data_IF_677464069899
#
_entry.id   IF_677464069899
#
_cell.length_a   1.000
_cell.length_b   1.000
_cell.length_c   1.000
_cell.angle_alpha   90.00
_cell.angle_beta   90.00
_cell.angle_gamma   90.00
#
_symmetry.space_group_name_H-M   'P 1'
#
loop_
_entity.id
_entity.type
_entity.pdbx_description
1 polymer ?
#
# COMPACT_ATOMS: atom_id res chain seq x y z
N UNK A 1 5.02 7.15 -14.66
CA UNK A 1 6.10 7.82 -14.66
C UNK A 1 4.90 9.03 -13.57
N UNK A 2 4.14 9.65 -13.77
CA UNK A 2 3.74 10.86 -13.17
C UNK A 2 3.50 10.59 -11.72
N UNK A 3 2.95 9.17 -11.64
CA UNK A 3 2.51 8.57 -10.02
C UNK A 3 3.77 8.52 -8.78
N UNK A 4 4.97 7.82 -9.72
CA UNK A 4 5.97 7.79 -8.70
C UNK A 4 6.82 8.94 -8.47
N UNK A 5 6.95 10.00 -9.36
CA UNK A 5 7.30 11.21 -9.48
C UNK A 5 6.72 11.94 -8.67
N UNK A 6 5.69 12.09 -8.38
CA UNK A 6 4.27 12.99 -7.75
C UNK A 6 4.18 11.75 -6.26
N UNK A 7 5.01 11.05 -5.92
CA UNK A 7 4.88 10.72 -4.46
C UNK A 7 4.83 10.81 -3.16
N UNK A 8 5.80 12.03 -3.39
CA UNK A 8 6.42 13.27 -2.18
C UNK A 8 5.26 13.73 -1.90
N UNK A 9 4.40 14.49 -3.04
CA UNK A 9 2.98 15.21 -2.89
C UNK A 9 2.00 14.30 -1.96
N UNK A 10 2.41 12.94 -2.13
CA UNK A 10 1.16 11.96 -1.48
C UNK A 10 1.50 11.64 -0.30
N UNK A 11 2.89 11.59 0.60
CA UNK A 11 3.15 11.46 1.30
C UNK A 11 5.33 11.90 1.35
N UNK A 12 5.13 12.97 2.10
CA UNK A 12 6.66 13.00 2.41
C UNK A 12 7.78 11.99 2.61
N UNK A 13 7.62 10.77 3.32
CA UNK A 13 8.22 9.83 2.95
C UNK A 13 9.25 9.62 1.49
N UNK A 14 8.07 9.35 0.76
CA UNK A 14 8.19 8.75 -0.59
C UNK A 14 7.97 7.48 -0.77
N UNK A 15 7.82 6.85 0.08
CA UNK A 15 7.62 5.48 0.33
C UNK A 15 6.67 5.16 -0.27
N UNK A 16 5.63 5.80 -0.43
CA UNK A 16 4.02 5.30 -0.89
C UNK A 16 3.36 5.86 -1.62
N UNK A 17 3.13 5.28 -2.96
CA UNK A 17 2.45 5.36 -4.52
C UNK A 17 1.22 5.17 -4.59
N UNK A 18 0.35 6.32 -5.24
CA UNK A 18 -0.63 6.30 -5.70
C UNK A 18 -1.56 6.28 -6.80
N UNK A 19 -1.99 5.16 -6.93
CA UNK A 19 -2.51 4.90 -8.63
C UNK A 19 -4.08 5.29 -8.82
N UNK A 20 -4.16 6.80 -9.54
CA UNK A 20 -5.80 6.77 -9.77
C UNK A 20 -6.58 6.24 -10.90
N UNK A 21 -5.63 4.96 -12.08
CA UNK A 21 -6.33 4.10 -12.83
C UNK A 21 -5.16 3.17 -12.49
N UNK A 22 -6.28 1.88 -12.51
CA UNK A 22 -6.05 0.66 -12.79
C UNK A 22 -4.73 0.52 -13.62
N UNK A 23 -3.77 -0.03 -13.33
CA UNK A 23 -2.89 -0.44 -14.22
C UNK A 23 -1.93 -1.62 -13.59
N UNK A 24 -1.42 -2.67 -14.44
CA UNK A 24 -0.37 -3.51 -13.98
C UNK A 24 1.12 -2.86 -13.79
N UNK A 25 1.05 -2.70 -12.08
CA UNK A 25 2.25 -2.33 -11.53
C UNK A 25 3.13 -3.10 -11.15
N UNK A 26 3.24 -4.55 -10.57
CA UNK A 26 3.96 -4.93 -9.68
C UNK A 26 5.13 -5.65 -10.49
N UNK A 27 5.05 -5.79 -11.84
CA UNK A 27 6.25 -5.84 -12.46
C UNK A 27 7.48 -4.34 -12.88
N UNK A 28 6.50 -3.44 -13.13
CA UNK A 28 7.04 -2.64 -14.09
C UNK A 28 7.78 -1.82 -12.63
N UNK A 29 6.99 -1.62 -11.24
CA UNK A 29 7.35 -1.05 -10.00
C UNK A 29 9.01 -0.98 -9.74
N UNK A 30 9.81 -2.30 -10.28
CA UNK A 30 10.92 -2.69 -10.09
C UNK A 30 12.05 -1.89 -11.01
N UNK A 31 11.46 -1.96 -12.39
CA UNK A 31 12.28 -1.51 -13.57
C UNK A 31 12.07 -0.24 -13.29
N UNK A 32 11.16 1.16 -13.02
CA UNK A 32 10.67 2.09 -12.76
C UNK A 32 11.77 2.72 -11.62
N UNK A 33 11.57 2.19 -10.85
CA UNK A 33 12.64 2.84 -9.69
C UNK A 33 14.49 2.58 -10.07
N UNK A 34 14.53 1.44 -10.46
CA UNK A 34 15.79 1.43 -11.47
C UNK A 34 16.01 2.39 -12.27
N UNK A 35 15.45 2.99 -13.20
CA UNK A 35 15.55 3.86 -14.17
C UNK A 35 15.63 5.14 -13.81
N UNK A 36 14.19 5.66 -12.59
CA UNK A 36 14.40 6.84 -12.20
C UNK A 36 15.16 6.83 -10.97
N UNK A 37 16.27 6.14 -10.62
CA UNK A 37 17.00 6.00 -9.43
C UNK A 37 16.32 6.27 -8.03
N UNK A 38 15.29 5.58 -8.03
CA UNK A 38 14.07 6.07 -6.86
C UNK A 38 14.39 5.46 -5.63
N UNK A 39 15.12 6.37 -4.44
CA UNK A 39 15.46 6.55 -3.06
C UNK A 39 15.06 7.76 -2.37
N UNK A 40 14.24 7.17 -1.19
CA UNK A 40 13.79 5.86 -0.88
C UNK A 40 12.86 4.65 -1.97
N UNK A 41 12.80 3.13 -1.51
CA UNK A 41 12.39 2.85 -3.05
C UNK A 41 10.97 2.30 -1.84
N UNK A 42 9.78 2.41 -3.07
CA UNK A 42 8.54 1.85 -2.78
C UNK A 42 8.50 1.03 -1.86
N UNK A 43 7.15 1.28 -0.34
CA UNK A 43 6.78 0.10 -0.32
C UNK A 43 5.61 -0.07 -0.29
N UNK A 44 4.31 0.79 -0.46
CA UNK A 44 3.10 0.89 -0.38
C UNK A 44 2.62 1.45 -2.24
N UNK A 45 1.63 0.10 -2.61
CA UNK A 45 0.97 1.01 -3.55
C UNK A 45 -0.66 1.08 -3.11
N UNK A 46 -1.06 2.24 -3.55
CA UNK A 46 -2.16 2.68 -2.80
C UNK A 46 -3.15 3.07 -3.80
N UNK A 47 -4.48 2.24 -4.46
CA UNK A 47 -5.40 2.34 -5.37
C UNK A 47 -6.58 1.49 -5.03
N UNK A 48 -7.65 1.86 -6.16
CA UNK A 48 -9.19 1.78 -6.16
C UNK A 48 -9.22 0.12 -6.24
N UNK A 49 -9.96 -0.79 -5.70
CA UNK A 49 -11.11 -2.08 -5.99
C UNK A 49 -11.47 -2.08 -7.21
N UNK A 50 -11.16 -3.08 -8.45
CA UNK A 50 -11.53 -2.91 -9.80
C UNK A 50 -13.07 -2.43 -9.61
N UNK A 51 -13.70 -2.80 -8.16
CA UNK A 51 -15.20 -2.54 -8.59
C UNK A 51 -15.62 -0.93 -8.18
N UNK A 52 -14.52 -0.46 -7.91
CA UNK A 52 -14.60 1.37 -7.10
C UNK A 52 -15.24 1.26 -6.03
N UNK A 53 -15.12 0.48 -4.96
CA UNK A 53 -16.06 0.62 -4.07
C UNK A 53 -14.70 0.42 -2.33
N UNK A 54 -14.06 0.40 -2.97
CA UNK A 54 -12.70 0.36 -1.85
C UNK A 54 -11.81 0.60 -2.11
N UNK A 55 -11.01 1.08 -1.25
CA UNK A 55 -9.51 1.52 -1.80
C UNK A 55 -8.30 0.36 -1.04
N UNK A 56 -6.96 -0.31 -1.82
CA UNK A 56 -6.19 -1.05 -1.42
C UNK A 56 -5.00 -0.72 -1.59
N UNK A 57 -4.27 -0.99 0.04
CA UNK A 57 -2.62 -0.87 0.16
C UNK A 57 -2.65 -2.18 -0.13
N UNK A 58 -1.28 -2.17 -0.70
CA UNK A 58 -0.82 -3.19 -1.31
C UNK A 58 1.10 -2.84 -0.87
N UNK A 59 1.66 -3.94 -0.13
CA UNK A 59 3.06 -4.13 0.27
C UNK A 59 3.74 -3.97 -1.05
N UNK A 60 4.70 -3.91 -1.70
CA UNK A 60 5.39 -3.76 -2.68
C UNK A 60 6.64 -5.13 -2.53
N UNK A 61 6.67 -5.90 -3.32
CA UNK A 61 7.77 -7.11 -3.05
C UNK A 61 9.10 -6.97 -2.62
N UNK A 62 9.83 -7.65 -2.13
CA UNK A 62 11.40 -7.52 -2.25
C UNK A 62 11.78 -7.93 -3.61
N UNK A 63 11.09 -8.34 -4.73
CA UNK A 63 11.47 -8.52 -6.04
C UNK A 63 10.55 -9.06 -6.71
N UNK A 64 10.54 -9.62 -8.55
CA UNK A 64 9.43 -9.56 -9.08
C UNK A 64 8.77 -10.75 -8.92
N UNK A 65 9.39 -12.08 -8.59
CA UNK A 65 9.24 -13.35 -7.96
C UNK A 65 9.29 -14.04 -6.99
N UNK A 66 9.27 -12.68 -6.22
CA UNK A 66 8.63 -12.48 -4.30
C UNK A 66 7.72 -12.16 -3.54
N UNK A 67 7.26 -13.67 -2.88
CA UNK A 67 6.00 -13.51 -1.85
C UNK A 67 6.22 -12.63 -0.62
N UNK A 68 7.71 -12.10 -0.54
CA UNK A 68 8.14 -11.69 0.63
C UNK A 68 7.85 -10.31 -0.08
N UNK A 69 7.04 -9.17 1.21
CA UNK A 69 6.87 -7.42 0.75
C UNK A 69 8.19 -7.26 1.85
N UNK A 70 8.78 -5.63 0.88
CA UNK A 70 9.91 -5.33 1.58
C UNK A 70 9.31 -4.91 2.84
N UNK A 71 7.99 -4.32 3.17
CA UNK A 71 7.43 -3.82 4.42
C UNK A 71 6.12 -4.36 4.89
N UNK A 72 5.43 -5.50 4.80
CA UNK A 72 4.35 -6.08 4.99
C UNK A 72 3.59 -5.40 5.98
N UNK A 73 2.19 -5.32 5.99
CA UNK A 73 1.23 -4.80 6.68
C UNK A 73 1.59 -5.26 8.01
N UNK A 74 1.11 -4.34 9.11
CA UNK A 74 1.18 -4.89 10.76
C UNK A 74 0.86 -6.21 11.16
N UNK A 75 1.54 -6.82 12.14
CA UNK A 75 1.65 -8.52 12.13
C UNK A 75 0.50 -8.98 12.76
N UNK A 76 -0.27 -7.22 13.54
CA UNK A 76 -1.10 -7.52 14.57
C UNK A 76 -2.89 -7.00 14.12
N UNK A 77 -2.71 -6.45 12.95
CA UNK A 77 -3.80 -6.22 11.92
C UNK A 77 -4.02 -7.83 11.06
N UNK A 78 -2.90 -8.57 11.37
CA UNK A 78 -2.94 -9.46 9.97
C UNK A 78 -4.34 -11.05 10.23
N UNK A 79 -5.19 -10.98 9.34
CA UNK A 79 -6.09 -11.73 9.31
C UNK A 79 -7.42 -11.38 9.88
N UNK A 80 -7.07 -9.81 10.03
CA UNK A 80 -8.53 -8.88 10.69
C UNK A 80 -8.72 -8.31 9.63
N UNK A 81 -10.88 -8.08 9.78
CA UNK A 81 -11.15 -7.63 9.20
C UNK A 81 -12.66 -6.30 9.47
N UNK A 82 -12.86 -5.57 8.83
CA UNK A 82 -13.95 -4.52 9.14
C UNK A 82 -13.96 -4.04 11.01
N UNK A 83 -14.81 -4.02 11.25
CA UNK A 83 -14.50 -3.44 12.61
C UNK A 83 -13.64 -3.57 13.57
N UNK A 84 -13.32 -4.60 13.89
CA UNK A 84 -12.45 -5.34 14.48
C UNK A 84 -11.15 -5.13 14.22
N UNK A 85 -10.39 -4.72 12.69
CA UNK A 85 -9.49 -4.33 12.42
C UNK A 85 -9.30 -2.47 12.70
N UNK A 86 -10.45 -1.67 12.41
CA UNK A 86 -10.80 -0.49 12.48
C UNK A 86 -10.45 -0.26 13.60
N UNK A 87 -10.33 -1.30 15.33
CA UNK A 87 -10.35 -0.78 16.27
C UNK A 87 -9.01 -0.85 16.48
N UNK A 88 -8.06 -2.37 16.09
CA UNK A 88 -6.93 -2.74 16.74
C UNK A 88 -6.05 -1.63 15.38
N UNK A 89 -6.19 -1.06 14.47
CA UNK A 89 -5.34 -0.28 13.61
C UNK A 89 -5.53 0.99 13.77
N UNK A 90 -6.70 1.69 14.61
CA UNK A 90 -7.14 3.19 15.00
C UNK A 90 -7.45 3.71 13.96
N UNK A 91 -7.62 2.83 12.67
CA UNK A 91 -7.79 3.73 11.46
C UNK A 91 -9.58 3.36 10.68
N UNK A 92 -10.40 4.07 10.89
CA UNK A 92 -12.03 3.61 10.56
C UNK A 92 -12.07 3.51 9.46
N UNK A 93 -13.05 2.36 9.33
CA UNK A 93 -13.68 1.91 7.88
C UNK A 93 -12.23 0.76 6.65
N UNK A 94 -11.58 0.13 7.92
CA UNK A 94 -11.05 -0.87 7.20
C UNK A 94 -12.06 -2.04 6.77
N UNK A 95 -11.46 -2.56 5.90
CA UNK A 95 -12.03 -4.06 5.27
C UNK A 95 -11.08 -5.18 5.35
N UNK A 96 -9.99 -5.10 5.12
CA UNK A 96 -9.28 -6.62 6.04
C UNK A 96 -7.90 -5.84 5.71
N UNK A 97 -7.21 -7.12 6.35
CA UNK A 97 -5.85 -7.45 5.87
C UNK A 97 -5.38 -8.95 5.71
N UNK A 98 -4.68 -9.22 4.66
CA UNK A 98 -4.62 -10.54 4.31
C UNK A 98 -3.45 -11.16 5.68
N UNK A 99 -3.67 -12.56 5.94
CA UNK A 99 -2.92 -12.85 6.90
C UNK A 99 -1.05 -13.20 6.93
N UNK A 100 -0.48 -12.53 5.30
CA UNK A 100 0.57 -12.66 5.39
C UNK A 100 0.96 -11.13 5.68
N UNK A 101 0.04 -10.06 5.30
CA UNK A 101 0.40 -8.53 5.41
C UNK A 101 0.49 -8.26 3.71
N UNK A 102 0.39 -8.99 2.95
CA UNK A 102 1.16 -8.21 2.01
C UNK A 102 -0.11 -7.07 1.14
N UNK A 103 -1.53 -7.40 1.59
CA UNK A 103 -2.32 -6.64 0.99
C UNK A 103 -3.62 -5.95 2.11
N UNK A 104 -4.15 -5.22 2.48
CA UNK A 104 -5.46 -4.72 3.24
C UNK A 104 -6.22 -3.72 2.35
N UNK A 105 -7.39 -3.08 2.96
CA UNK A 105 -7.89 -2.54 2.55
C UNK A 105 -9.27 -1.15 3.47
N UNK A 106 -9.30 -0.07 3.08
CA UNK A 106 -10.13 0.71 3.53
C UNK A 106 -11.13 1.13 2.34
N UNK A 107 -12.06 1.82 3.43
CA UNK A 107 -13.28 2.38 2.67
C UNK A 107 -13.03 3.82 1.85
N UNK A 108 -11.97 4.14 2.11
CA UNK A 108 -11.71 5.78 1.98
C UNK A 108 -9.79 5.54 1.34
N UNK A 109 -9.85 6.38 0.17
CA UNK A 109 -8.71 7.03 0.00
C UNK A 109 -7.96 7.19 1.16
N UNK A 110 -8.42 8.27 2.46
CA UNK A 110 -7.52 8.83 2.98
C UNK A 110 -6.86 7.76 4.54
N UNK A 111 -8.50 6.92 4.55
CA UNK A 111 -8.20 5.75 5.25
C UNK A 111 -6.74 4.51 4.50
N UNK A 112 -6.98 4.45 3.23
CA UNK A 112 -5.95 3.28 3.09
C UNK A 112 -4.35 4.02 3.24
N UNK A 113 -4.33 6.02 2.71
CA UNK A 113 -3.23 6.58 2.93
C UNK A 113 -2.91 6.28 4.83
N UNK A 114 -3.66 6.31 5.46
CA UNK A 114 -3.16 6.64 6.99
C UNK A 114 -3.03 4.69 7.60
N UNK A 115 -3.55 3.41 6.75
CA UNK A 115 -3.18 2.36 7.02
C UNK A 115 -1.85 2.32 6.58
N UNK A 116 -0.92 2.99 5.27
CA UNK A 116 0.01 2.65 5.00
C UNK A 116 1.15 3.98 5.58
N UNK A 117 0.56 4.99 6.12
CA UNK A 117 1.61 5.10 6.79
C UNK A 117 1.70 4.68 8.26
N UNK A 118 0.77 4.50 9.03
CA UNK A 118 1.29 3.68 10.22
C UNK A 118 1.89 2.40 9.95
N UNK A 119 1.49 1.71 8.93
CA UNK A 119 2.54 0.47 8.75
C UNK A 119 4.04 0.93 8.45
N UNK A 120 4.05 2.33 7.96
CA UNK A 120 5.80 2.54 7.99
C UNK A 120 6.15 3.10 8.99
N UNK A 121 5.92 3.21 10.17
CA UNK A 121 6.13 3.77 11.68
C UNK A 121 6.22 2.61 12.37
N UNK A 122 5.68 1.41 12.25
CA UNK A 122 6.12 0.30 13.03
C UNK A 122 7.23 -0.39 12.59
#
# INVERSE_FOLDING_TARGET
MECLAGRHNIDSSGEIMVLRQSCPWKLHIFELEEEMRVEPSIKYVIYEDDRGTSWRVQAVATGPDKFSSRKPLPSHWRGLEGKELSVIAEVPGCVFVHMSGFIGGNQTYEGALEMARASLKE
#
